data_IF_185382906913
#
_entry.id   IF_185382906913
#
_cell.length_a   1.000
_cell.length_b   1.000
_cell.length_c   1.000
_cell.angle_alpha   90.00
_cell.angle_beta   90.00
_cell.angle_gamma   90.00
#
_symmetry.space_group_name_H-M   'P 1'
#
loop_
_entity.id
_entity.type
_entity.pdbx_description
1 polymer ?
#
# COMPACT_ATOMS: atom_id res chain seq x y z
N UNK A 1 41.21 42.70 42.76
CA UNK A 1 41.34 41.77 41.63
C UNK A 1 40.28 40.45 42.50
N UNK A 2 38.93 40.37 41.99
CA UNK A 2 38.21 39.10 41.74
C UNK A 2 36.36 39.55 41.73
N UNK A 3 36.68 38.89 39.97
CA UNK A 3 35.34 39.31 39.23
C UNK A 3 34.19 37.63 40.34
N UNK A 4 32.61 38.16 40.40
CA UNK A 4 31.66 37.51 40.29
C UNK A 4 31.70 36.16 39.25
N UNK A 5 30.46 35.38 40.49
CA UNK A 5 29.97 34.35 39.40
C UNK A 5 28.47 34.31 40.46
N UNK A 6 27.50 34.15 39.74
CA UNK A 6 25.82 34.08 39.75
C UNK A 6 25.64 32.73 38.98
N UNK A 7 25.26 31.83 39.54
CA UNK A 7 24.68 30.96 38.81
C UNK A 7 23.17 30.89 38.32
N UNK A 8 23.27 30.79 37.21
CA UNK A 8 22.12 30.49 36.65
C UNK A 8 21.40 29.45 36.21
N UNK A 9 20.34 28.99 36.59
CA UNK A 9 19.57 27.56 36.60
C UNK A 9 18.88 27.65 34.97
N UNK A 10 19.76 26.65 34.47
CA UNK A 10 18.84 25.60 33.35
C UNK A 10 18.24 24.72 33.66
N UNK A 11 16.62 24.91 32.51
CA UNK A 11 15.66 24.38 32.56
C UNK A 11 16.17 23.14 31.28
N UNK A 12 15.36 22.25 31.78
CA UNK A 12 16.15 20.64 30.53
C UNK A 12 14.80 21.24 29.26
N UNK A 13 15.78 20.83 27.65
CA UNK A 13 14.89 21.20 26.72
C UNK A 13 13.73 19.98 26.38
N UNK A 14 12.84 20.70 26.20
CA UNK A 14 11.67 20.30 25.65
C UNK A 14 11.77 19.29 24.33
N UNK A 15 11.20 18.20 24.68
CA UNK A 15 11.13 17.32 23.35
C UNK A 15 9.82 17.11 22.71
N UNK A 16 10.34 17.64 21.02
CA UNK A 16 8.85 17.65 20.44
C UNK A 16 9.75 18.62 19.09
N UNK A 17 10.32 18.38 18.48
CA UNK A 17 10.10 18.86 17.07
C UNK A 17 9.59 17.75 16.12
N UNK A 18 7.98 18.04 16.23
CA UNK A 18 7.36 17.40 14.74
C UNK A 18 8.53 17.47 13.76
N UNK A 19 9.23 17.11 13.19
CA UNK A 19 9.81 16.69 11.73
C UNK A 19 8.38 17.44 10.60
N UNK A 20 8.75 18.28 10.13
CA UNK A 20 8.45 18.89 9.19
C UNK A 20 9.39 18.57 7.99
N UNK A 21 9.18 17.92 7.27
CA UNK A 21 9.13 17.62 6.23
C UNK A 21 9.74 18.05 5.31
N UNK A 22 10.55 18.71 5.33
CA UNK A 22 11.27 19.96 4.29
C UNK A 22 11.30 19.44 2.36
N UNK A 23 10.13 19.75 2.24
CA UNK A 23 10.15 19.88 0.43
C UNK A 23 11.56 20.63 -0.26
N UNK A 24 12.48 20.01 -0.06
CA UNK A 24 13.61 20.49 -0.79
C UNK A 24 13.34 19.81 -2.30
N UNK A 25 13.06 20.46 -3.41
CA UNK A 25 12.68 20.33 -4.87
C UNK A 25 13.94 19.30 -5.10
N UNK A 26 13.24 17.63 -5.07
CA UNK A 26 13.72 16.21 -5.56
C UNK A 26 13.94 15.19 -4.85
N UNK A 27 13.95 15.28 -3.65
CA UNK A 27 13.83 14.42 -2.50
C UNK A 27 12.89 13.68 -1.85
N UNK A 28 12.61 12.39 -1.31
CA UNK A 28 11.77 11.56 -1.06
C UNK A 28 12.68 10.83 0.16
N UNK A 29 11.80 11.21 1.05
CA UNK A 29 12.42 10.22 2.39
C UNK A 29 12.11 8.94 2.43
N UNK A 30 12.96 7.66 2.24
CA UNK A 30 12.54 6.62 2.48
C UNK A 30 12.50 6.21 3.90
N UNK A 31 11.30 5.31 4.16
CA UNK A 31 11.21 4.51 5.00
C UNK A 31 10.58 3.47 5.14
N UNK A 32 11.20 2.61 6.10
CA UNK A 32 11.32 1.26 6.39
C UNK A 32 10.70 1.01 8.16
N UNK A 33 9.35 1.00 8.53
CA UNK A 33 9.35 0.64 9.68
C UNK A 33 9.81 -0.60 10.25
N UNK A 34 10.78 -0.15 11.64
CA UNK A 34 12.16 -1.17 12.31
C UNK A 34 11.06 -2.47 12.94
N UNK A 35 10.27 -1.89 13.08
CA UNK A 35 8.96 -3.43 13.99
C UNK A 35 8.48 -4.11 12.95
N UNK A 36 8.96 -4.60 11.72
CA UNK A 36 8.18 -5.13 10.68
C UNK A 36 8.96 -6.63 10.56
N UNK A 37 8.93 -8.20 10.72
CA UNK A 37 8.89 -8.93 10.24
C UNK A 37 8.56 -9.97 9.02
N UNK A 38 9.05 -10.13 8.54
CA UNK A 38 8.28 -11.09 7.05
C UNK A 38 8.06 -12.91 7.55
N UNK A 39 7.17 -12.74 7.87
CA UNK A 39 6.73 -14.10 7.99
C UNK A 39 6.53 -15.14 6.75
N UNK A 40 7.39 -15.94 6.52
CA UNK A 40 7.87 -17.28 5.54
C UNK A 40 6.23 -18.07 4.71
N UNK A 41 5.60 -18.65 5.93
CA UNK A 41 4.89 -19.45 6.00
C UNK A 41 3.86 -19.34 6.80
N UNK A 42 2.58 -18.36 5.95
CA UNK A 42 1.25 -18.45 6.09
C UNK A 42 0.39 -18.85 4.92
N UNK A 43 -1.24 -19.00 5.73
CA UNK A 43 -2.23 -19.48 4.78
C UNK A 43 -2.61 -18.58 3.06
N UNK A 44 -1.85 -17.40 3.43
CA UNK A 44 -1.24 -16.84 2.19
C UNK A 44 -0.15 -16.71 1.27
N UNK A 45 0.87 -17.94 2.03
CA UNK A 45 2.21 -17.39 1.36
C UNK A 45 2.68 -16.33 2.34
N UNK A 46 4.00 -15.33 1.90
CA UNK A 46 4.52 -14.61 2.56
C UNK A 46 3.39 -13.68 3.11
N UNK A 47 3.80 -13.34 4.45
CA UNK A 47 2.92 -11.98 4.89
C UNK A 47 3.97 -11.16 6.04
N UNK A 48 3.79 -9.67 5.82
CA UNK A 48 4.05 -8.99 7.06
C UNK A 48 3.44 -8.86 8.31
N UNK A 49 4.16 -8.52 9.15
CA UNK A 49 3.89 -8.68 10.54
C UNK A 49 4.58 -8.07 12.00
N UNK A 50 3.69 -7.22 12.69
CA UNK A 50 4.12 -6.39 13.33
C UNK A 50 4.83 -7.04 14.91
N UNK A 51 6.20 -7.21 15.04
CA UNK A 51 7.55 -7.55 15.82
C UNK A 51 6.49 -6.86 17.14
N UNK A 52 6.11 -5.44 17.58
CA UNK A 52 5.61 -5.09 18.29
C UNK A 52 4.97 -4.61 18.24
N UNK A 53 4.10 -3.24 19.13
CA UNK A 53 2.84 -2.67 19.22
C UNK A 53 3.39 -0.99 18.20
N UNK A 54 2.09 -1.38 17.28
CA UNK A 54 2.99 0.19 16.05
C UNK A 54 1.19 1.22 16.08
N UNK A 55 1.64 2.34 16.50
CA UNK A 55 1.01 3.35 16.68
C UNK A 55 -0.18 3.89 15.44
N UNK A 56 -1.33 3.54 15.42
CA UNK A 56 -2.37 4.76 14.53
C UNK A 56 -1.23 5.83 13.27
N UNK A 57 -1.49 5.57 12.56
CA UNK A 57 -1.08 7.14 11.43
C UNK A 57 0.78 6.75 11.22
N UNK A 58 1.14 5.38 11.88
CA UNK A 58 2.54 5.78 12.04
C UNK A 58 2.82 5.32 10.51
N UNK A 59 3.98 6.08 9.78
CA UNK A 59 4.58 5.80 8.10
C UNK A 59 5.20 4.44 8.47
N UNK A 60 4.72 3.27 7.55
CA UNK A 60 5.42 1.82 7.55
C UNK A 60 6.09 1.37 6.65
N UNK A 61 5.94 2.21 5.34
CA UNK A 61 7.34 1.63 4.29
C UNK A 61 7.15 3.21 3.21
N UNK A 62 7.77 3.57 2.73
CA UNK A 62 7.75 4.18 1.37
C UNK A 62 8.27 3.69 0.36
N UNK A 63 7.63 3.07 -0.71
CA UNK A 63 7.99 2.30 -1.78
C UNK A 63 8.15 3.16 -2.89
N UNK A 64 9.56 2.92 -3.57
CA UNK A 64 9.60 3.52 -5.21
C UNK A 64 8.70 2.44 -5.90
N UNK A 65 8.32 3.19 -6.99
CA UNK A 65 7.34 1.98 -8.47
C UNK A 65 8.05 2.41 -9.27
N UNK A 66 8.17 0.94 -10.17
CA UNK A 66 8.45 0.65 -11.49
C UNK A 66 6.86 0.24 -12.17
N UNK A 67 6.25 1.34 -13.15
CA UNK A 67 5.00 1.04 -14.41
C UNK A 67 5.96 0.46 -15.34
N UNK A 68 5.05 -0.97 -15.56
CA UNK A 68 5.25 -1.09 -16.73
C UNK A 68 4.61 -0.67 -17.92
N UNK A 69 5.64 -0.71 -18.79
CA UNK A 69 4.54 -0.57 -20.47
C UNK A 69 3.46 -1.82 -20.68
N UNK A 70 2.59 -1.12 -21.33
CA UNK A 70 1.52 -1.71 -21.61
C UNK A 70 2.24 -3.45 -22.57
N UNK A 71 2.52 -2.69 -23.38
CA UNK A 71 2.95 -4.14 -24.27
C UNK A 71 3.38 -5.04 -23.50
N UNK A 72 4.86 -4.56 -23.22
CA UNK A 72 5.60 -5.73 -22.08
C UNK A 72 5.20 -6.27 -21.29
N UNK A 73 3.78 -5.86 -20.60
CA UNK A 73 3.36 -6.30 -19.20
C UNK A 73 2.61 -7.35 -20.34
N UNK A 74 1.37 -6.88 -21.10
CA UNK A 74 0.37 -7.91 -22.05
C UNK A 74 1.11 -9.27 -22.68
N UNK A 75 2.63 -9.31 -23.08
CA UNK A 75 3.16 -9.62 -23.94
C UNK A 75 4.23 -11.01 -23.05
N UNK A 76 4.81 -10.51 -21.92
CA UNK A 76 5.59 -10.82 -21.19
C UNK A 76 5.29 -11.09 -19.59
N UNK A 77 5.23 -10.07 -19.08
CA UNK A 77 4.94 -9.98 -17.56
C UNK A 77 3.75 -10.64 -16.85
N UNK A 78 2.54 -10.92 -17.48
CA UNK A 78 1.22 -11.09 -16.95
C UNK A 78 1.30 -12.87 -17.14
N UNK A 79 2.62 -13.30 -17.78
CA UNK A 79 2.66 -14.80 -18.09
C UNK A 79 3.82 -15.07 -16.85
N UNK A 80 3.74 -14.59 -15.80
CA UNK A 80 5.35 -14.87 -15.02
C UNK A 80 4.46 -14.26 -13.65
N UNK A 81 5.13 -15.24 -12.54
CA UNK A 81 4.80 -15.03 -11.25
C UNK A 81 4.76 -13.78 -10.77
N UNK A 82 6.01 -12.62 -11.13
CA UNK A 82 5.82 -11.43 -10.96
C UNK A 82 4.41 -10.67 -10.98
N UNK A 83 3.89 -10.92 -11.85
CA UNK A 83 2.32 -10.80 -12.04
C UNK A 83 1.39 -10.44 -10.83
N UNK A 84 1.92 -11.58 -9.76
CA UNK A 84 0.75 -11.55 -8.67
C UNK A 84 1.44 -10.44 -8.19
N UNK A 85 2.11 -9.55 -7.67
CA UNK A 85 2.81 -9.14 -7.12
C UNK A 85 2.48 -7.15 -7.76
N UNK A 86 1.83 -7.60 -8.65
CA UNK A 86 2.08 -6.24 -9.63
C UNK A 86 0.43 -5.06 -9.20
N UNK A 87 0.56 -3.92 -9.21
CA UNK A 87 -0.39 -3.06 -8.93
C UNK A 87 -0.71 -2.75 -9.96
N UNK A 88 -2.60 -2.35 -10.48
CA UNK A 88 -3.01 -1.20 -11.02
C UNK A 88 -2.73 -0.11 -10.67
N UNK A 89 -1.85 0.60 -12.05
CA UNK A 89 -1.21 1.89 -11.97
C UNK A 89 -1.51 2.66 -13.16
N UNK A 90 -1.78 4.14 -12.85
CA UNK A 90 -2.13 5.14 -13.94
C UNK A 90 -1.06 5.27 -15.11
N UNK A 91 -1.57 5.34 -16.20
CA UNK A 91 -0.34 5.06 -17.54
C UNK A 91 -0.67 6.02 -18.50
N UNK A 92 0.37 6.88 -18.59
CA UNK A 92 0.42 7.90 -19.58
C UNK A 92 1.24 7.82 -20.63
N UNK A 93 0.68 7.76 -21.67
CA UNK A 93 1.68 7.08 -22.68
C UNK A 93 2.85 8.00 -23.27
N UNK A 94 4.04 7.83 -23.27
CA UNK A 94 5.05 8.93 -23.86
C UNK A 94 4.64 9.52 -24.63
N UNK A 95 4.74 10.86 -25.48
CA UNK A 95 4.61 11.69 -26.20
C UNK A 95 5.55 11.28 -27.25
N UNK A 96 5.34 11.06 -28.42
CA UNK A 96 6.36 10.47 -29.81
C UNK A 96 6.79 12.22 -29.78
N UNK A 97 8.59 12.24 -29.66
CA UNK A 97 9.01 13.17 -30.17
C UNK A 97 8.61 13.67 -31.44
N UNK A 98 8.00 13.19 -32.38
CA UNK A 98 7.52 13.57 -34.12
C UNK A 98 6.19 14.27 -33.96
N UNK A 99 5.42 14.48 -32.98
CA UNK A 99 3.94 14.51 -33.14
C UNK A 99 3.94 15.95 -32.51
N UNK A 100 5.06 16.84 -32.62
CA UNK A 100 4.47 18.28 -32.06
C UNK A 100 3.79 19.13 -32.45
N UNK A 101 3.67 18.92 -33.87
CA UNK A 101 3.10 19.84 -34.72
C UNK A 101 1.83 19.18 -35.96
N UNK A 102 0.85 18.82 -34.46
CA UNK A 102 -0.67 18.97 -35.75
C UNK A 102 -1.56 18.29 -34.38
N UNK A 103 -2.40 19.34 -33.80
CA UNK A 103 -3.34 19.29 -32.81
C UNK A 103 -3.34 18.47 -31.95
N UNK A 104 -2.44 18.85 -30.64
CA UNK A 104 -2.45 18.06 -29.13
C UNK A 104 -3.70 16.69 -29.44
N UNK A 105 -2.66 15.40 -29.81
CA UNK A 105 -3.75 14.16 -29.33
C UNK A 105 -3.88 14.26 -27.47
N UNK A 106 -4.95 14.14 -27.38
CA UNK A 106 -5.28 13.90 -25.74
C UNK A 106 -5.03 12.87 -25.40
N UNK A 107 -3.92 12.85 -25.15
CA UNK A 107 -3.01 11.47 -24.36
C UNK A 107 -4.10 11.30 -23.62
N UNK A 108 -4.97 9.37 -24.02
CA UNK A 108 -5.70 8.89 -22.65
C UNK A 108 -4.83 8.37 -21.59
N UNK A 109 -5.05 8.81 -20.69
CA UNK A 109 -4.76 8.10 -19.74
C UNK A 109 -4.97 6.76 -19.43
N UNK A 110 -4.71 5.44 -19.81
CA UNK A 110 -4.76 4.44 -19.62
C UNK A 110 -4.58 3.68 -18.00
N UNK A 111 -4.74 2.56 -17.46
CA UNK A 111 -4.37 1.59 -16.60
C UNK A 111 -3.23 0.79 -17.56
N UNK A 112 -2.11 0.26 -16.76
CA UNK A 112 -0.89 -0.49 -16.52
C UNK A 112 -0.92 -1.49 -15.16
N UNK A 113 -0.04 -2.34 -14.79
CA UNK A 113 0.43 -2.75 -14.32
C UNK A 113 1.88 -1.72 -13.77
N UNK A 114 1.91 -1.74 -12.37
CA UNK A 114 3.65 -1.63 -11.64
C UNK A 114 3.94 -2.38 -10.53
N UNK A 115 5.16 -2.82 -10.48
CA UNK A 115 6.18 -3.30 -9.05
C UNK A 115 6.62 -2.31 -8.70
N UNK A 116 5.70 -2.44 -7.23
CA UNK A 116 5.99 -2.05 -5.80
C UNK A 116 7.15 -2.30 -5.32
N UNK A 117 8.52 -1.99 -5.42
CA UNK A 117 9.46 -2.19 -4.38
C UNK A 117 9.12 -2.59 -2.76
N UNK A 118 10.33 -2.30 -2.35
CA UNK A 118 10.35 -2.29 -0.89
C UNK A 118 9.99 -3.43 -0.18
N UNK A 119 8.63 -2.82 0.85
CA UNK A 119 7.73 -3.87 1.45
C UNK A 119 6.57 -3.65 0.97
N UNK A 120 6.42 -3.19 -0.59
CA UNK A 120 4.84 -2.45 -0.99
C UNK A 120 4.37 -4.07 -1.75
N UNK A 121 4.72 -4.59 -2.57
CA UNK A 121 4.33 -5.77 -2.94
C UNK A 121 4.50 -7.44 -2.04
N UNK A 122 4.77 -7.16 -0.94
CA UNK A 122 4.44 -7.87 0.12
C UNK A 122 3.71 -7.71 1.22
N UNK A 123 2.58 -6.93 1.35
CA UNK A 123 1.45 -6.83 1.83
C UNK A 123 0.59 -7.52 1.18
N UNK A 124 -0.09 -8.75 2.00
CA UNK A 124 -1.35 -9.26 1.63
C UNK A 124 -2.40 -8.47 1.68
N UNK A 125 -3.24 -8.69 1.37
CA UNK A 125 -4.58 -8.46 1.24
C UNK A 125 -5.69 -8.71 1.89
N UNK A 126 -6.39 -7.88 2.58
CA UNK A 126 -7.90 -8.37 3.00
C UNK A 126 -8.96 -7.58 3.13
N UNK A 127 -10.20 -7.79 2.64
CA UNK A 127 -11.36 -6.82 2.81
C UNK A 127 -11.77 -6.65 4.18
N UNK A 128 -11.65 -7.54 4.65
CA UNK A 128 -12.43 -7.08 6.10
C UNK A 128 -11.66 -6.99 7.26
N UNK A 129 -10.28 -6.88 7.52
CA UNK A 129 -9.35 -6.84 8.46
C UNK A 129 -8.02 -5.70 8.16
N UNK A 130 -8.50 -5.32 7.12
CA UNK A 130 -7.38 -4.38 6.61
C UNK A 130 -7.12 -3.10 7.59
N UNK A 131 -5.86 -2.78 8.01
CA UNK A 131 -4.87 -1.92 8.60
C UNK A 131 -3.89 -1.09 8.45
N UNK A 132 -3.71 -1.18 7.45
CA UNK A 132 -2.62 -0.42 6.24
C UNK A 132 -3.39 0.52 5.03
N UNK A 133 -3.66 1.64 5.03
CA UNK A 133 -3.70 2.24 4.18
C UNK A 133 -3.00 2.43 2.79
N UNK A 134 -2.90 2.61 2.33
CA UNK A 134 -1.45 3.25 1.01
C UNK A 134 -2.02 4.85 0.22
N UNK A 135 -1.37 5.44 -0.12
CA UNK A 135 -1.16 6.92 -0.79
C UNK A 135 -0.26 6.76 -1.63
N UNK A 136 -0.81 6.97 -2.94
CA UNK A 136 0.32 7.27 -4.38
C UNK A 136 0.46 8.17 -5.04
N UNK A 137 1.81 8.49 -4.92
CA UNK A 137 2.14 9.66 -5.81
C UNK A 137 2.46 9.42 -7.14
N UNK A 138 1.71 9.83 -8.52
CA UNK A 138 1.78 9.22 -9.50
C UNK A 138 3.07 10.12 -10.36
N UNK A 139 3.17 11.26 -9.80
CA UNK A 139 4.55 12.13 -10.09
C UNK A 139 5.75 11.78 -9.89
N UNK A 140 5.74 11.18 -8.97
CA UNK A 140 7.09 11.17 -7.96
C UNK A 140 7.40 9.10 -7.99
N UNK A 141 6.90 8.72 -8.39
CA UNK A 141 6.53 7.14 -8.93
C UNK A 141 6.70 6.41 -7.20
N UNK A 142 5.90 7.22 -6.31
CA UNK A 142 5.88 6.39 -4.80
C UNK A 142 4.74 5.53 -4.29
N UNK A 143 4.44 4.99 -3.85
CA UNK A 143 3.94 4.75 -2.76
C UNK A 143 4.00 4.62 -0.96
N UNK A 144 3.48 5.64 -0.31
CA UNK A 144 3.46 5.76 0.89
C UNK A 144 2.16 4.95 1.85
N UNK A 145 2.67 3.59 3.00
CA UNK A 145 1.94 3.06 3.62
C UNK A 145 1.79 3.88 4.82
N UNK A 146 0.90 3.70 5.43
CA UNK A 146 0.41 3.91 6.82
C UNK A 146 -0.76 3.26 7.53
N UNK A 147 -0.38 3.23 8.75
CA UNK A 147 -1.14 1.78 9.69
C UNK A 147 -2.25 2.87 9.69
N UNK A 148 -3.54 2.40 9.70
CA UNK A 148 -5.42 2.74 10.02
C UNK A 148 -5.48 3.19 11.28
N UNK A 149 -5.55 2.22 12.43
CA UNK A 149 -5.56 1.95 13.44
C UNK A 149 -4.03 1.71 14.04
N UNK A 150 -4.36 1.76 15.82
CA UNK A 150 -2.85 0.74 16.55
C UNK A 150 -3.13 -0.80 16.38
N UNK A 151 -1.92 -0.81 16.17
CA UNK A 151 -1.46 -2.48 15.44
C UNK A 151 -0.44 -2.98 16.54
N UNK A 152 -1.33 -4.36 17.27
CA UNK A 152 -0.68 -4.94 18.11
C UNK A 152 0.82 -5.71 17.49
N UNK A 153 1.59 -6.15 18.27
CA UNK A 153 2.74 -7.27 18.08
C UNK A 153 1.61 -8.38 17.99
N UNK A 154 2.42 -9.12 16.22
CA UNK A 154 1.83 -10.18 16.05
C UNK A 154 0.76 -10.38 15.26
N UNK A 155 0.02 -9.11 15.07
CA UNK A 155 -1.10 -8.43 13.89
C UNK A 155 -0.17 -8.74 12.48
N UNK A 156 -0.64 -9.89 10.96
CA UNK A 156 -0.60 -9.61 9.51
C UNK A 156 -0.93 -8.23 9.47
N UNK A 157 -0.13 -7.45 8.85
CA UNK A 157 -0.13 -5.67 7.96
C UNK A 157 -0.70 -6.19 6.79
N UNK A 158 -1.76 -5.78 6.71
CA UNK A 158 -2.96 -6.15 4.69
C UNK A 158 -3.30 -5.00 4.89
N UNK A 159 -3.45 -4.78 3.78
CA UNK A 159 -3.98 -3.85 2.58
C UNK A 159 -4.89 -4.46 2.05
N UNK A 160 -6.01 -3.05 1.51
CA UNK A 160 -7.43 -3.22 0.43
C UNK A 160 -6.31 -3.17 -0.64
N UNK A 161 -6.32 -3.96 -1.77
CA UNK A 161 -6.10 -4.20 -3.10
C UNK A 161 -7.32 -3.64 -4.32
N UNK A 162 -8.24 -2.95 -3.46
CA UNK A 162 -9.57 -2.60 -4.21
C UNK A 162 -10.75 -3.29 -4.53
N UNK A 163 -11.37 -3.17 -5.57
CA UNK A 163 -12.62 -3.88 -5.75
C UNK A 163 -12.69 -5.41 -6.28
N UNK A 164 -13.11 -6.38 -5.36
CA UNK A 164 -12.85 -7.84 -5.32
C UNK A 164 -12.56 -8.57 -6.88
N UNK A 165 -13.64 -7.89 -7.92
CA UNK A 165 -13.57 -8.32 -9.53
C UNK A 165 -12.03 -8.34 -10.07
N UNK A 166 -11.29 -8.04 -9.76
CA UNK A 166 -9.70 -7.39 -10.21
C UNK A 166 -8.47 -7.98 -9.85
N UNK A 167 -8.86 -8.96 -8.70
CA UNK A 167 -7.90 -10.13 -8.00
C UNK A 167 -7.36 -10.99 -9.08
N UNK A 168 -6.22 -11.29 -9.31
CA UNK A 168 -5.57 -12.19 -9.88
C UNK A 168 -5.56 -13.68 -8.69
N UNK A 169 -5.86 -13.36 -7.72
CA UNK A 169 -5.99 -14.85 -6.99
C UNK A 169 -6.89 -14.76 -5.90
N UNK A 170 -7.31 -16.15 -5.60
CA UNK A 170 -8.47 -15.92 -4.46
C UNK A 170 -8.55 -15.67 -3.53
N UNK A 171 -9.54 -14.72 -3.30
CA UNK A 171 -9.47 -13.94 -1.97
C UNK A 171 -9.55 -15.28 -0.61
N UNK A 172 -8.87 -14.54 0.44
CA UNK A 172 -8.42 -15.53 1.36
C UNK A 172 -10.00 -15.32 3.35
N UNK A 173 -10.67 -13.69 2.48
CA UNK A 173 -11.26 -13.52 3.29
C UNK A 173 -12.93 -14.18 2.73
N UNK A 174 -12.86 -14.54 1.87
CA UNK A 174 -14.23 -14.78 0.82
C UNK A 174 -14.28 -16.72 1.47
N UNK A 175 -12.76 -17.73 1.17
CA UNK A 175 -13.11 -18.81 2.37
C UNK A 175 -13.26 -18.58 3.48
N UNK A 176 -13.16 -17.49 4.70
CA UNK A 176 -13.49 -17.64 6.17
C UNK A 176 -14.51 -17.26 6.04
N UNK A 177 -15.42 -16.42 5.20
CA UNK A 177 -16.79 -15.85 5.13
C UNK A 177 -17.93 -17.63 4.67
N UNK A 178 -17.19 -18.14 3.80
CA UNK A 178 -17.85 -19.44 3.53
C UNK A 178 -17.62 -20.31 4.54
N UNK A 179 -16.65 -20.34 5.07
CA UNK A 179 -16.30 -21.08 6.92
C UNK A 179 -17.18 -20.95 8.02
N UNK A 180 -17.31 -19.83 7.91
CA UNK A 180 -17.84 -19.05 8.74
C UNK A 180 -19.41 -18.70 8.68
N UNK A 181 -20.14 -19.29 7.50
CA UNK A 181 -21.79 -19.46 7.30
C UNK A 181 -22.16 -20.27 7.86
N UNK A 182 -23.29 -19.92 8.95
CA UNK A 182 -23.77 -21.40 9.55
C UNK A 182 -24.40 -22.44 8.18
N UNK A 183 -24.31 -23.13 8.48
CA UNK A 183 -25.62 -24.31 7.27
C UNK A 183 -26.99 -24.66 7.34
N UNK A 184 -27.34 -24.10 8.49
CA UNK A 184 -28.49 -23.45 8.85
C UNK A 184 -29.09 -22.46 8.93
N UNK A 185 -28.39 -21.00 7.92
CA UNK A 185 -28.62 -20.07 7.48
C UNK A 185 -29.67 -20.02 6.54
N UNK A 186 -30.99 -20.68 6.30
CA UNK A 186 -31.92 -20.43 5.00
C UNK A 186 -32.04 -19.14 4.57
N UNK A 187 -31.68 -17.69 4.74
CA UNK A 187 -31.82 -16.55 4.51
C UNK A 187 -31.57 -16.14 3.02
N UNK A 188 -30.16 -17.15 2.14
CA UNK A 188 -30.33 -17.36 0.88
C UNK A 188 -31.67 -17.47 -0.37
N UNK A 189 -32.24 -18.14 0.90
CA UNK A 189 -33.40 -18.57 -0.17
C UNK A 189 -34.45 -17.72 -0.72
N UNK A 190 -34.68 -16.78 0.18
CA UNK A 190 -35.85 -15.84 -0.30
C UNK A 190 -35.11 -14.21 -1.33
N UNK A 191 -33.91 -14.48 -1.40
CA UNK A 191 -33.58 -13.50 -2.52
C UNK A 191 -34.01 -14.32 -4.13
N UNK A 192 -34.34 -15.73 -4.01
CA UNK A 192 -34.70 -16.14 -4.97
C UNK A 192 -35.90 -16.19 -5.67
N UNK A 193 -36.83 -16.01 -4.50
CA UNK A 193 -38.31 -15.89 -4.67
C UNK A 193 -38.87 -14.65 -5.21
N UNK A 194 -37.86 -13.81 -5.46
CA UNK A 194 -38.07 -12.08 -6.30
C UNK A 194 -37.88 -11.74 -7.43
N UNK A 195 -37.44 -12.86 -8.38
CA UNK A 195 -37.65 -13.07 -9.42
C UNK A 195 -37.95 -14.27 -10.39
N UNK A 196 -39.09 -14.43 -10.24
CA UNK A 196 -40.28 -15.55 -10.49
C UNK A 196 -41.42 -14.52 -10.76
N UNK A 197 -42.04 -13.16 -10.99
CA UNK A 197 -43.41 -12.38 -12.00
C UNK A 197 -42.96 -12.29 -13.10
#
# INVERSE_FOLDING_TARGET
MSNSTKGSSRNPPKTGQAVAASDEAGEISLTRGENLVLVLDTPKGRGVFASKDIPAKTVLEVSPVLVLDPVENSEHICKTDLYNYTYNWPYMPPIPAKVQQEASPKSKITTTQAVIFGLGSMFNHSTMFQNVGWERDVTKLVITYTSLRDIKAGEELCISYGDVGRLTFKDADHARMEAEKDPDDWTDMLDIIDYID
#
